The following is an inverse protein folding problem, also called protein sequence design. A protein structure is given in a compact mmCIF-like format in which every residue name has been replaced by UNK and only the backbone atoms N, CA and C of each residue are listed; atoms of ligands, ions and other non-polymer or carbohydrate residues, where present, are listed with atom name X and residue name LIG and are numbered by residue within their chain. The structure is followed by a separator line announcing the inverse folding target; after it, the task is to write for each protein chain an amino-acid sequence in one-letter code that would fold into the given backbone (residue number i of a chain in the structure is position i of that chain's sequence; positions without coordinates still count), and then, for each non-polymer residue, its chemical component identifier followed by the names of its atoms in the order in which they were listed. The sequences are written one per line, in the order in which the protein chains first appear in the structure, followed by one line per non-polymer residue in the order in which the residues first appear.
data_IF_778365551592
#
_entry.id   IF_778365551592
#
_cell.length_a   1.000
_cell.length_b   1.000
_cell.length_c   1.000
_cell.angle_alpha   90.00
_cell.angle_beta   90.00
_cell.angle_gamma   90.00
#
_symmetry.space_group_name_H-M   'P 1'
#
loop_
_entity.id
_entity.type
_entity.pdbx_description
1 polymer ?
#
# COMPACT_ATOMS: atom_id res chain seq x y z
N UNK A 1 -8.77 7.54 26.49
CA UNK A 1 -7.80 7.42 25.51
C UNK A 1 -8.17 7.99 23.93
N UNK A 2 -7.46 8.86 23.50
CA UNK A 2 -7.89 9.17 22.03
C UNK A 2 -7.07 8.50 21.10
N UNK A 3 -8.21 8.10 20.05
CA UNK A 3 -7.67 7.20 19.14
C UNK A 3 -6.31 7.00 18.74
N UNK A 4 -5.82 8.21 18.17
CA UNK A 4 -4.28 8.11 17.79
C UNK A 4 -3.28 7.28 19.16
N UNK A 5 -3.40 8.16 20.61
CA UNK A 5 -3.04 7.20 21.85
C UNK A 5 -3.23 5.62 21.41
N UNK A 6 -4.05 5.01 21.12
CA UNK A 6 -5.09 3.82 21.50
C UNK A 6 -3.72 3.32 19.99
N UNK A 7 -3.53 3.23 19.07
CA UNK A 7 -2.83 2.92 17.95
C UNK A 7 -1.58 2.66 18.38
N UNK A 8 -0.95 3.81 19.08
CA UNK A 8 0.54 4.47 19.54
C UNK A 8 0.90 3.08 20.51
N UNK A 9 -0.07 2.96 21.82
CA UNK A 9 -0.01 1.88 22.76
C UNK A 9 0.02 0.87 22.64
N UNK A 10 -0.35 0.26 21.73
CA UNK A 10 -0.33 -0.91 20.93
C UNK A 10 0.43 -1.34 20.30
N UNK A 11 1.17 -0.57 19.48
CA UNK A 11 2.36 -0.49 18.54
C UNK A 11 3.48 -0.58 19.39
N UNK A 12 3.64 0.14 20.28
CA UNK A 12 4.64 -0.14 21.65
C UNK A 12 4.85 -1.17 22.37
N UNK A 13 4.11 -2.39 22.54
CA UNK A 13 3.51 -3.62 23.17
C UNK A 13 3.18 -3.02 24.72
N UNK A 14 2.10 -1.87 24.45
CA UNK A 14 1.47 -1.84 25.51
C UNK A 14 0.53 -1.97 25.59
N UNK A 15 -0.90 -2.15 27.16
CA UNK A 15 -1.87 -2.43 26.92
C UNK A 15 -2.71 -0.82 26.50
N UNK A 16 -3.51 -1.09 25.84
CA UNK A 16 -4.42 0.55 25.59
C UNK A 16 -6.05 0.02 26.19
N UNK A 17 -6.64 1.21 26.08
CA UNK A 17 -7.80 1.41 26.91
C UNK A 17 -8.97 0.52 25.98
N UNK A 18 -8.91 -0.15 25.11
CA UNK A 18 -9.39 -1.30 23.99
C UNK A 18 -8.56 -1.51 22.96
N UNK A 19 -8.67 -2.62 22.06
CA UNK A 19 -8.03 -2.98 20.70
C UNK A 19 -8.57 -1.83 19.82
N UNK A 20 -7.23 -0.92 19.46
CA UNK A 20 -7.46 -0.47 18.49
C UNK A 20 -8.09 -0.96 17.01
N UNK A 21 -9.08 -0.25 16.42
CA UNK A 21 -9.74 -0.76 15.18
C UNK A 21 -9.61 -0.21 13.89
N UNK A 22 -9.66 -0.22 12.40
CA UNK A 22 -9.64 0.43 10.91
C UNK A 22 -9.08 -0.35 10.04
N UNK A 23 -9.78 0.54 9.25
CA UNK A 23 -9.50 -0.50 7.82
C UNK A 23 -8.39 0.47 6.93
N UNK A 24 -7.67 -0.64 6.09
CA UNK A 24 -6.37 -0.03 5.37
C UNK A 24 -7.44 0.46 3.76
N UNK A 25 -8.47 0.28 3.90
CA UNK A 25 -9.78 0.60 2.65
C UNK A 25 -11.11 0.07 2.84
N UNK A 26 -12.34 0.77 2.56
CA UNK A 26 -13.17 0.14 2.40
C UNK A 26 -14.15 0.47 1.21
N UNK A 27 -14.63 -0.50 0.44
CA UNK A 27 -14.64 -0.34 -0.90
C UNK A 27 -15.93 -0.13 -0.85
N UNK A 28 -16.22 0.53 -2.13
CA UNK A 28 -17.67 1.19 -2.57
C UNK A 28 -18.87 0.99 -2.03
N UNK A 29 -19.32 -0.35 -2.06
CA UNK A 29 -20.38 -0.84 -1.75
C UNK A 29 -20.64 -0.78 -0.06
N UNK A 30 -19.82 -0.87 0.42
CA UNK A 30 -20.10 -0.77 2.06
C UNK A 30 -20.13 0.69 2.13
N UNK A 31 -19.59 0.98 1.57
CA UNK A 31 -19.23 2.97 1.54
C UNK A 31 -20.44 3.78 1.12
N UNK A 32 -21.29 2.97 0.03
CA UNK A 32 -22.44 4.07 -0.19
C UNK A 32 -23.79 3.09 0.41
N UNK A 33 -23.62 2.04 1.00
CA UNK A 33 -24.55 1.49 2.17
C UNK A 33 -24.74 2.23 3.37
N UNK A 34 -23.54 2.51 3.60
CA UNK A 34 -23.33 2.94 5.72
C UNK A 34 -23.50 4.61 5.34
N UNK A 35 -23.17 5.23 4.01
CA UNK A 35 -23.16 7.05 4.24
C UNK A 35 -24.74 7.23 3.15
N UNK A 36 -25.80 6.55 2.75
CA UNK A 36 -26.60 6.43 1.91
C UNK A 36 -26.47 7.32 0.99
N UNK A 37 -25.53 7.49 0.19
CA UNK A 37 -24.82 8.38 -1.09
C UNK A 37 -24.06 7.59 -1.48
N UNK A 38 -23.76 7.88 -3.06
CA UNK A 38 -22.53 7.55 -3.97
C UNK A 38 -21.21 8.04 -3.86
N UNK A 39 -20.69 7.38 -3.85
CA UNK A 39 -18.79 7.54 -3.65
C UNK A 39 -18.01 7.05 -5.15
N UNK A 40 -17.05 7.74 -4.87
CA UNK A 40 -15.88 7.54 -5.96
C UNK A 40 -15.01 6.38 -4.75
N UNK A 41 -14.70 6.98 -3.87
CA UNK A 41 -13.64 6.38 -2.87
C UNK A 41 -13.48 4.68 -3.37
N UNK A 42 -12.76 4.57 -3.60
CA UNK A 42 -12.49 2.93 -3.58
C UNK A 42 -13.32 2.08 -4.88
N UNK A 43 -14.17 2.93 -5.64
CA UNK A 43 -14.98 3.12 -6.61
C UNK A 43 -14.57 1.93 -8.31
N UNK A 44 -13.62 1.68 -8.19
CA UNK A 44 -12.84 0.46 -9.20
C UNK A 44 -12.80 1.00 -10.54
N UNK A 45 -13.77 0.73 -10.82
CA UNK A 45 -14.21 1.04 -12.93
C UNK A 45 -14.67 2.62 -12.63
N UNK A 46 -15.75 2.55 -11.43
CA UNK A 46 -16.24 4.06 -11.89
C UNK A 46 -15.04 5.09 -11.48
N UNK A 47 -14.68 5.05 -10.49
CA UNK A 47 -13.12 5.93 -10.11
C UNK A 47 -12.04 6.01 -11.23
N UNK A 48 -11.90 4.74 -11.94
CA UNK A 48 -11.39 5.30 -13.31
C UNK A 48 -11.77 5.90 -14.48
N UNK A 49 -12.78 5.54 -15.00
CA UNK A 49 -13.83 6.55 -15.99
C UNK A 49 -13.26 7.65 -15.58
N UNK A 50 -14.44 7.85 -14.32
CA UNK A 50 -14.34 9.60 -14.20
C UNK A 50 -13.03 10.21 -13.95
N UNK A 51 -11.83 9.19 -13.71
CA UNK A 51 -10.27 10.32 -13.82
C UNK A 51 -10.07 10.36 -15.33
N UNK A 52 -10.40 9.60 -16.13
CA UNK A 52 -10.43 9.16 -17.72
C UNK A 52 -10.67 10.59 -18.57
N UNK A 53 -12.46 11.03 -18.01
CA UNK A 53 -12.76 12.10 -18.25
C UNK A 53 -12.63 13.54 -18.25
N UNK A 54 -11.41 13.15 -16.71
CA UNK A 54 -11.47 14.70 -16.42
C UNK A 54 -11.63 14.70 -14.98
N UNK A 55 -12.87 14.03 -14.48
CA UNK A 55 -13.40 14.52 -13.10
C UNK A 55 -12.80 13.92 -11.87
N UNK A 56 -11.40 14.92 -12.14
CA UNK A 56 -10.33 14.46 -10.93
C UNK A 56 -11.11 14.86 -9.53
N UNK A 57 -11.17 16.48 -9.64
CA UNK A 57 -11.93 17.06 -8.13
C UNK A 57 -12.83 16.46 -7.94
N UNK A 58 -14.15 15.74 -8.55
CA UNK A 58 -15.23 15.56 -8.32
C UNK A 58 -14.60 13.86 -7.18
N UNK A 59 -14.06 13.34 -7.94
CA UNK A 59 -13.41 12.19 -7.51
C UNK A 59 -12.41 12.46 -5.70
N UNK A 60 -11.31 13.31 -6.27
CA UNK A 60 -10.82 13.79 -4.69
C UNK A 60 -11.71 14.35 -3.49
N UNK A 61 -12.44 15.09 -4.05
CA UNK A 61 -13.85 15.90 -3.14
C UNK A 61 -15.01 14.29 -2.20
N UNK A 62 -14.85 13.68 -3.35
CA UNK A 62 -15.67 12.32 -2.93
C UNK A 62 -14.52 11.43 -1.72
N UNK A 63 -12.90 11.62 -2.44
CA UNK A 63 -12.38 10.90 -0.99
C UNK A 63 -12.09 11.42 0.28
N UNK A 64 -11.99 12.75 0.22
CA UNK A 64 -12.07 13.89 1.05
C UNK A 64 -13.38 13.61 1.83
N UNK A 65 -14.30 13.67 1.79
CA UNK A 65 -15.55 13.33 2.39
C UNK A 65 -15.82 12.50 3.01
N UNK A 66 -15.58 11.18 2.27
CA UNK A 66 -16.01 9.85 2.49
C UNK A 66 -15.45 9.00 3.35
N UNK A 67 -13.91 9.40 3.29
CA UNK A 67 -13.08 8.85 4.26
C UNK A 67 -13.13 9.06 5.27
N UNK A 68 -13.40 10.68 5.19
CA UNK A 68 -13.27 11.38 7.29
C UNK A 68 -14.95 10.74 7.57
N UNK A 69 -16.21 10.44 6.91
CA UNK A 69 -17.41 10.25 6.92
C UNK A 69 -17.22 9.08 7.66
N UNK A 70 -16.47 7.91 6.66
CA UNK A 70 -16.58 6.21 7.58
C UNK A 70 -15.80 6.65 8.78
N UNK A 71 -14.52 6.58 8.99
CA UNK A 71 -13.83 6.75 10.16
C UNK A 71 -14.70 7.01 11.53
N UNK A 72 -15.17 8.88 11.26
CA UNK A 72 -16.15 8.82 12.48
C UNK A 72 -18.01 7.75 12.37
N UNK A 73 -18.14 7.25 11.23
CA UNK A 73 -19.40 7.05 11.33
C UNK A 73 -18.99 5.04 11.79
N UNK A 74 -17.64 4.75 12.10
CA UNK A 74 -17.03 3.43 12.03
C UNK A 74 -16.55 3.41 13.67
N UNK A 75 -16.26 4.95 13.99
CA UNK A 75 -15.55 4.92 15.22
C UNK A 75 -14.70 4.02 14.97
N UNK A 76 -13.86 4.69 14.00
CA UNK A 76 -12.53 3.97 13.22
C UNK A 76 -11.03 4.74 14.53
N UNK A 77 -10.26 3.75 14.68
CA UNK A 77 -9.09 4.53 15.41
C UNK A 77 -7.55 5.22 14.27
N UNK A 78 -7.32 4.50 13.08
CA UNK A 78 -6.48 4.60 12.38
C UNK A 78 -7.32 5.20 10.73
N UNK A 79 -6.55 5.88 10.21
CA UNK A 79 -6.99 6.61 8.84
C UNK A 79 -6.79 6.11 7.88
N UNK A 80 -6.34 5.66 7.02
CA UNK A 80 -5.61 5.64 5.46
C UNK A 80 -5.49 6.83 4.66
N UNK A 81 -4.52 6.77 4.11
CA UNK A 81 -3.84 8.43 3.56
C UNK A 81 -2.95 7.83 2.30
N UNK A 82 -3.43 9.05 0.93
CA UNK A 82 -2.70 8.57 0.08
C UNK A 82 -1.78 9.65 -0.92
N UNK A 83 -1.14 9.79 -1.73
CA UNK A 83 -1.36 10.93 -2.94
C UNK A 83 -2.68 10.73 -4.20
N UNK A 84 -3.14 11.77 -4.26
CA UNK A 84 -4.33 11.59 -5.42
C UNK A 84 -3.71 12.45 -6.48
N UNK A 85 -4.15 12.26 -7.75
CA UNK A 85 -3.16 12.49 -9.30
C UNK A 85 -3.93 14.12 -9.30
N UNK A 86 -2.10 14.47 -9.99
CA UNK A 86 -2.17 16.01 -9.78
C UNK A 86 -3.23 16.96 -10.52
N UNK A 87 -3.72 17.56 -10.17
CA UNK A 87 -4.38 18.35 -11.25
C UNK A 87 -3.30 19.06 -12.66
N UNK A 88 -2.25 19.22 -12.56
CA UNK A 88 -1.36 19.23 -13.75
C UNK A 88 -1.03 18.27 -14.56
N UNK A 89 -1.48 17.28 -14.30
CA UNK A 89 -1.43 16.02 -14.75
C UNK A 89 -1.82 16.14 -16.14
N UNK A 90 -2.00 16.01 -17.04
CA UNK A 90 -2.67 15.55 -18.44
C UNK A 90 -3.36 14.52 -18.51
N UNK A 91 -4.77 14.46 -18.68
CA UNK A 91 -5.95 13.49 -18.81
C UNK A 91 -5.30 12.59 -19.73
N UNK A 92 -5.20 11.56 -19.92
CA UNK A 92 -4.71 10.68 -21.17
C UNK A 92 -5.89 9.57 -21.26
N UNK A 93 -6.15 9.27 -21.87
CA UNK A 93 -7.41 8.11 -22.45
C UNK A 93 -6.73 6.82 -22.96
N UNK A 94 -6.85 6.10 -22.01
CA UNK A 94 -6.99 4.85 -22.39
C UNK A 94 -6.75 3.98 -23.73
N UNK A 95 -6.04 3.26 -24.40
CA UNK A 95 -6.15 3.03 -25.68
C UNK A 95 -7.26 1.93 -25.78
N UNK A 96 -8.37 1.86 -25.11
CA UNK A 96 -9.38 0.53 -24.95
C UNK A 96 -8.88 -0.97 -26.18
N UNK A 97 -8.61 -1.98 -25.67
CA UNK A 97 -8.46 -2.84 -27.03
C UNK A 97 -10.14 -3.72 -26.92
N UNK A 98 -10.59 -4.04 -26.02
CA UNK A 98 -12.37 -3.79 -25.66
C UNK A 98 -12.31 -3.08 -24.49
N UNK A 99 -13.97 -3.30 -24.09
CA UNK A 99 -14.58 -2.59 -22.86
C UNK A 99 -13.98 -2.53 -21.69
N UNK A 100 -13.38 -3.27 -21.22
CA UNK A 100 -12.57 -3.91 -19.97
C UNK A 100 -10.98 -4.08 -20.33
N UNK A 101 -10.62 -4.32 -21.33
CA UNK A 101 -8.92 -4.23 -21.38
C UNK A 101 -8.37 -2.86 -22.25
N UNK A 102 -7.56 -2.40 -21.53
CA UNK A 102 -6.43 -1.57 -22.47
C UNK A 102 -5.30 -1.21 -22.41
N UNK A 103 -4.52 -0.77 -23.18
CA UNK A 103 -3.22 -0.57 -23.19
C UNK A 103 -2.80 0.75 -22.66
N UNK A 104 -2.09 1.06 -21.56
CA UNK A 104 -1.65 2.61 -20.85
C UNK A 104 -0.37 2.79 -21.95
N UNK A 105 0.38 4.06 -21.17
CA UNK A 105 1.47 5.08 -22.27
C UNK A 105 2.62 3.82 -21.60
N UNK A 106 3.01 2.98 -21.05
CA UNK A 106 4.05 2.63 -20.57
C UNK A 106 4.43 0.83 -22.06
N UNK A 107 2.78 1.01 -22.41
CA UNK A 107 2.42 -0.40 -23.61
C UNK A 107 1.93 -1.80 -22.48
N UNK A 108 1.49 -0.94 -21.39
CA UNK A 108 0.91 -2.15 -20.67
C UNK A 108 -0.57 -2.39 -20.62
N UNK A 109 -0.77 -3.61 -21.03
CA UNK A 109 -1.97 -4.19 -21.07
C UNK A 109 -2.90 -4.15 -19.86
N UNK A 110 -3.64 -3.79 -19.27
CA UNK A 110 -4.36 -3.85 -18.12
C UNK A 110 -5.82 -4.45 -18.37
N UNK A 111 -6.57 -5.14 -17.17
CA UNK A 111 -7.78 -5.55 -17.61
C UNK A 111 -8.71 -5.75 -16.37
N UNK A 112 -9.96 -5.43 -16.40
CA UNK A 112 -10.65 -5.02 -15.06
C UNK A 112 -12.28 -6.12 -15.42
N UNK A 113 -12.03 -6.66 -14.14
CA UNK A 113 -13.32 -7.76 -14.25
C UNK A 113 -14.40 -7.12 -13.48
N UNK A 114 -15.74 -7.23 -14.08
CA UNK A 114 -16.89 -6.41 -13.36
C UNK A 114 -17.12 -7.42 -12.54
N UNK A 115 -17.09 -9.04 -12.52
CA UNK A 115 -17.58 -10.15 -11.85
C UNK A 115 -16.97 -10.05 -10.55
N UNK A 116 -15.47 -10.15 -10.53
CA UNK A 116 -14.89 -10.02 -8.89
C UNK A 116 -15.50 -8.04 -8.54
N UNK A 117 -15.25 -7.12 -9.50
CA UNK A 117 -14.83 -6.21 -8.74
C UNK A 117 -14.17 -5.48 -8.03
N UNK A 118 -12.74 -6.55 -8.65
CA UNK A 118 -11.67 -5.92 -7.96
C UNK A 118 -10.62 -5.01 -8.71
N UNK A 119 -9.46 -4.45 -8.40
CA UNK A 119 -8.74 -3.77 -8.77
C UNK A 119 -8.46 -4.54 -10.02
N UNK A 120 -7.84 -3.56 -11.33
CA UNK A 120 -8.07 -4.01 -12.61
C UNK A 120 -6.49 -4.51 -12.11
N UNK A 121 -5.84 -5.52 -13.04
CA UNK A 121 -4.50 -6.35 -13.16
C UNK A 121 -3.35 -6.16 -14.68
N UNK A 122 -2.83 -5.47 -14.07
CA UNK A 122 -1.56 -5.98 -15.37
C UNK A 122 -1.73 -6.98 -15.70
N UNK A 123 -2.19 -7.90 -17.25
CA UNK A 123 -2.10 -9.42 -17.91
C UNK A 123 -1.16 -9.27 -19.11
N UNK A 124 -0.21 -7.95 -19.11
CA UNK A 124 0.61 -8.23 -20.10
C UNK A 124 1.69 -6.52 -19.55
N UNK A 125 2.99 -7.01 -19.89
CA UNK A 125 4.10 -5.82 -19.70
C UNK A 125 4.97 -5.98 -19.97
N UNK A 126 6.02 -5.19 -20.46
CA UNK A 126 7.61 -5.53 -21.52
C UNK A 126 8.27 -6.17 -19.97
N UNK A 127 9.12 -6.72 -20.05
CA UNK A 127 10.45 -7.16 -19.44
C UNK A 127 11.35 -5.95 -19.91
N UNK A 128 11.67 -5.50 -18.12
CA UNK A 128 12.82 -4.44 -18.04
C UNK A 128 13.56 -5.10 -18.38
N UNK A 129 14.76 -4.54 -19.27
CA UNK A 129 16.33 -4.74 -19.17
C UNK A 129 17.12 -4.21 -17.99
N UNK A 130 18.38 -4.36 -17.88
CA UNK A 130 19.00 -3.64 -17.34
C UNK A 130 19.34 -2.11 -17.43
N UNK A 131 19.27 -1.70 -18.62
CA UNK A 131 19.78 -0.58 -19.21
C UNK A 131 18.39 0.31 -19.03
N UNK A 132 17.20 -0.53 -18.31
CA UNK A 132 16.23 0.47 -18.04
C UNK A 132 16.26 0.91 -16.53
N UNK A 133 17.24 0.22 -15.93
CA UNK A 133 17.06 0.56 -14.27
C UNK A 133 17.91 1.60 -14.16
N UNK A 134 17.03 2.74 -14.17
CA UNK A 134 17.69 4.35 -13.80
C UNK A 134 17.11 4.26 -12.36
N UNK A 135 18.11 5.16 -12.01
CA UNK A 135 18.06 5.65 -10.61
C UNK A 135 16.66 7.01 -10.63
N UNK A 136 16.21 6.41 -9.26
CA UNK A 136 14.97 7.61 -9.05
C UNK A 136 15.33 9.00 -9.20
N UNK A 137 14.98 9.90 -9.86
CA UNK A 137 15.00 10.99 -9.88
C UNK A 137 14.29 11.48 -8.71
N UNK A 138 14.42 12.76 -8.12
CA UNK A 138 13.55 13.51 -6.72
C UNK A 138 12.22 13.62 -6.88
N UNK A 139 11.39 12.68 -5.76
CA UNK A 139 9.91 12.93 -6.44
C UNK A 139 9.33 14.13 -5.35
N UNK A 140 8.93 15.08 -6.46
CA UNK A 140 8.65 16.32 -6.16
C UNK A 140 7.11 16.58 -6.63
N UNK A 141 6.03 16.24 -5.39
CA UNK A 141 4.86 16.31 -6.12
C UNK A 141 4.43 17.73 -6.05
N UNK A 142 3.08 18.37 -6.74
CA UNK A 142 2.58 20.06 -6.66
C UNK A 142 1.44 19.45 -5.86
N UNK A 143 1.12 20.69 -5.11
CA UNK A 143 0.74 21.19 -3.46
C UNK A 143 -0.93 20.06 -4.16
N UNK A 144 -1.60 19.57 -5.44
CA UNK A 144 -2.78 19.16 -5.42
C UNK A 144 -2.89 17.56 -5.15
N UNK A 145 -1.65 16.97 -5.55
CA UNK A 145 -1.86 15.85 -4.82
C UNK A 145 -1.26 15.53 -3.19
N UNK A 146 -1.30 16.51 -2.82
CA UNK A 146 -1.56 16.32 -1.29
C UNK A 146 -2.85 16.84 -0.68
N UNK A 147 -3.96 16.81 -1.25
CA UNK A 147 -5.35 17.64 -0.80
C UNK A 147 -5.34 16.53 -0.42
N UNK A 148 -5.57 15.35 -0.65
CA UNK A 148 -6.19 14.59 -0.04
C UNK A 148 -5.55 14.28 1.81
N UNK A 149 -4.47 14.35 2.22
CA UNK A 149 -3.56 13.75 3.09
C UNK A 149 -3.89 15.15 3.58
N UNK A 150 -3.41 16.24 3.30
CA UNK A 150 -3.62 17.34 3.96
C UNK A 150 -5.03 17.57 4.53
N UNK A 151 -5.89 17.38 4.03
CA UNK A 151 -7.54 17.24 4.28
C UNK A 151 -8.03 16.49 5.44
N UNK A 152 -7.47 15.42 5.41
CA UNK A 152 -7.61 13.94 6.41
C UNK A 152 -6.81 14.45 7.96
N UNK A 153 -5.48 14.57 7.46
CA UNK A 153 -4.21 15.44 8.74
C UNK A 153 -4.91 16.87 9.28
N UNK A 154 -6.00 17.24 9.03
CA UNK A 154 -6.47 18.28 9.48
C UNK A 154 -7.76 18.32 10.28
N UNK A 155 -8.88 17.47 9.45
CA UNK A 155 -9.33 16.84 9.83
C UNK A 155 -9.16 16.29 11.04
N UNK A 156 -8.58 15.25 11.28
CA UNK A 156 -8.02 13.91 12.39
C UNK A 156 -7.27 13.83 12.79
N UNK A 157 -6.00 14.40 12.25
CA UNK A 157 -4.73 14.03 12.81
C UNK A 157 -4.60 14.46 13.93
N UNK A 158 -5.07 15.53 14.97
CA UNK A 158 -5.25 15.79 16.39
C UNK A 158 -6.18 14.39 17.12
N UNK A 159 -6.76 13.22 16.57
CA UNK A 159 -6.99 12.72 17.54
C UNK A 159 -7.11 11.64 16.71
N UNK A 160 -7.07 11.29 15.65
CA UNK A 160 -7.00 9.77 14.86
C UNK A 160 -5.59 9.61 14.65
N UNK A 161 -5.34 8.05 14.05
CA UNK A 161 -3.51 8.17 14.03
C UNK A 161 -3.67 7.53 12.58
N UNK A 162 -2.62 8.57 11.88
CA UNK A 162 -3.00 9.14 9.98
C UNK A 162 -1.99 8.14 9.68
N UNK A 163 -2.35 6.99 8.72
CA UNK A 163 -1.82 6.12 8.00
C UNK A 163 -1.07 6.10 6.83
N UNK A 164 -0.28 6.32 6.14
CA UNK A 164 0.39 6.42 4.48
C UNK A 164 0.80 5.59 4.19
N UNK A 165 0.06 5.70 2.67
CA UNK A 165 -0.12 4.13 1.92
C UNK A 165 0.66 4.83 0.81
N UNK A 166 1.90 5.20 0.55
CA UNK A 166 2.53 5.31 -0.44
C UNK A 166 3.17 3.81 -1.15
N UNK A 167 4.19 3.54 -0.77
CA UNK A 167 4.83 2.74 -1.60
C UNK A 167 5.40 1.49 -0.87
N UNK A 168 5.95 0.46 -1.24
CA UNK A 168 6.66 -0.72 -1.27
C UNK A 168 8.10 -1.00 -1.42
N UNK A 169 7.89 -1.09 -2.78
CA UNK A 169 9.54 -0.83 -3.46
C UNK A 169 10.52 -2.36 -3.29
N UNK A 170 9.66 -3.46 -2.77
CA UNK A 170 10.61 -4.75 -1.70
C UNK A 170 9.95 -5.87 -3.61
N UNK A 171 9.56 -5.28 -4.04
CA UNK A 171 8.52 -6.23 -5.28
C UNK A 171 8.28 -5.52 -6.35
N UNK A 172 9.68 -4.52 -7.36
CA UNK A 172 9.12 -4.41 -8.65
C UNK A 172 8.60 -4.60 -9.69
N UNK A 173 7.65 -3.92 -10.44
CA UNK A 173 7.36 -4.44 -11.91
C UNK A 173 7.96 -4.18 -12.76
N UNK A 174 8.67 -5.20 -13.08
CA UNK A 174 9.62 -4.83 -14.21
C UNK A 174 9.42 -6.41 -15.48
N UNK A 175 8.14 -6.58 -15.98
CA UNK A 175 7.85 -7.96 -16.00
C UNK A 175 6.81 -8.84 -15.76
N UNK A 176 6.66 -8.26 -14.79
CA UNK A 176 5.42 -9.03 -14.05
C UNK A 176 6.01 -10.09 -12.71
N UNK A 177 5.44 -10.51 -11.98
CA UNK A 177 5.41 -11.38 -10.78
C UNK A 177 6.62 -12.87 -11.03
N UNK A 178 5.88 -13.54 -12.01
CA UNK A 178 6.51 -14.73 -12.79
C UNK A 178 7.86 -14.17 -13.41
N UNK A 179 8.22 -13.47 -13.80
CA UNK A 179 9.72 -12.97 -14.49
C UNK A 179 9.86 -12.78 -13.17
N UNK A 180 9.95 -11.99 -12.01
CA UNK A 180 10.60 -11.33 -10.99
C UNK A 180 11.19 -12.47 -10.10
N UNK A 181 10.54 -13.39 -9.80
CA UNK A 181 10.70 -14.80 -9.02
C UNK A 181 11.92 -15.49 -10.29
N UNK A 182 12.04 -15.95 -10.96
CA UNK A 182 12.60 -16.47 -12.07
C UNK A 182 14.17 -15.47 -12.39
N UNK A 183 14.12 -14.47 -12.47
CA UNK A 183 15.35 -13.62 -12.40
C UNK A 183 16.08 -13.73 -11.18
N UNK A 184 15.38 -13.69 -9.81
CA UNK A 184 16.10 -14.34 -8.43
C UNK A 184 17.17 -15.22 -8.47
N UNK A 185 16.85 -15.77 -9.48
CA UNK A 185 17.84 -17.07 -10.21
C UNK A 185 18.69 -16.68 -11.45
N UNK A 186 18.38 -16.56 -12.19
CA UNK A 186 18.69 -16.10 -13.71
C UNK A 186 19.61 -14.93 -13.60
N UNK A 187 19.15 -13.96 -13.01
CA UNK A 187 19.56 -12.58 -12.77
C UNK A 187 19.82 -11.61 -11.67
N UNK A 188 19.97 -12.33 -10.79
CA UNK A 188 20.36 -11.91 -9.42
C UNK A 188 20.87 -10.77 -9.04
N UNK A 189 21.61 -10.15 -9.73
CA UNK A 189 22.19 -8.55 -9.93
C UNK A 189 21.05 -7.62 -10.22
N UNK A 190 20.33 -7.87 -11.06
CA UNK A 190 19.06 -7.59 -12.00
C UNK A 190 18.28 -7.00 -10.73
N UNK A 191 17.84 -8.15 -10.21
CA UNK A 191 17.25 -8.12 -9.30
C UNK A 191 17.13 -7.16 -7.66
N UNK A 192 18.84 -7.21 -7.55
CA UNK A 192 19.02 -6.59 -6.32
C UNK A 192 19.24 -4.81 -6.94
N UNK A 193 19.38 -4.49 -8.11
CA UNK A 193 19.20 -3.37 -8.30
C UNK A 193 17.75 -2.40 -9.03
N UNK A 194 16.61 -3.84 -9.87
CA UNK A 194 15.71 -3.48 -9.57
C UNK A 194 15.07 -2.82 -8.13
N UNK A 195 14.86 -3.83 -7.14
CA UNK A 195 14.67 -3.81 -5.89
C UNK A 195 15.22 -2.53 -5.26
N UNK A 196 16.81 -2.05 -5.32
CA UNK A 196 17.26 -0.95 -4.37
C UNK A 196 16.49 0.17 -5.17
N UNK A 197 16.27 0.35 -6.43
CA UNK A 197 15.93 1.65 -7.23
C UNK A 197 13.94 1.80 -7.01
N UNK A 198 13.41 0.61 -6.67
CA UNK A 198 12.12 0.62 -6.33
C UNK A 198 11.86 1.12 -4.79
N UNK A 199 12.54 0.34 -3.87
CA UNK A 199 12.81 0.99 -2.35
C UNK A 199 12.94 2.35 -2.41
N UNK A 200 14.29 3.27 -3.24
CA UNK A 200 14.72 4.27 -3.30
C UNK A 200 13.14 5.66 -3.50
N UNK A 201 12.71 5.32 -4.28
CA UNK A 201 11.32 5.51 -5.09
C UNK A 201 10.29 5.70 -3.98
N UNK A 202 10.39 4.61 -3.29
CA UNK A 202 9.22 3.97 -2.24
C UNK A 202 9.34 4.95 -0.83
N UNK A 203 10.76 5.21 -0.39
CA UNK A 203 11.08 6.03 0.53
C UNK A 203 10.82 7.10 0.41
N UNK A 204 11.27 7.82 -0.39
CA UNK A 204 10.67 9.53 -0.76
C UNK A 204 9.30 9.49 -0.92
N UNK A 205 7.95 8.54 -1.56
CA UNK A 205 7.06 9.24 -1.23
C UNK A 205 6.55 8.53 0.23
N UNK A 206 7.01 7.84 0.84
CA UNK A 206 7.09 7.03 2.36
C UNK A 206 7.14 8.61 2.91
N UNK A 207 8.68 9.18 2.62
CA UNK A 207 9.00 10.77 3.55
C UNK A 207 7.90 11.33 3.19
N UNK A 208 7.79 12.08 2.38
CA UNK A 208 6.89 12.57 1.89
C UNK A 208 5.82 12.74 2.82
N UNK A 209 4.62 11.42 2.85
CA UNK A 209 3.48 11.28 3.29
C UNK A 209 4.12 11.62 4.85
N UNK A 210 4.56 11.11 5.21
CA UNK A 210 5.20 10.94 6.97
C UNK A 210 5.25 12.51 7.52
N UNK A 211 6.18 13.57 6.59
CA UNK A 211 6.37 14.76 7.10
C UNK A 211 4.99 15.26 6.35
N UNK A 212 3.90 15.52 5.71
CA UNK A 212 2.60 15.94 5.75
C UNK A 212 1.81 15.42 6.58
N UNK A 213 2.45 14.54 7.87
CA UNK A 213 1.80 14.45 8.95
C UNK A 213 0.68 13.14 9.67
N UNK A 214 1.73 12.20 8.50
CA UNK A 214 1.13 10.70 8.81
C UNK A 214 2.36 10.60 10.16
N UNK A 215 1.59 9.50 10.76
CA UNK A 215 2.01 8.67 12.33
C UNK A 215 2.76 7.83 11.49
N UNK A 216 2.34 6.79 10.53
CA UNK A 216 3.18 5.45 10.19
C UNK A 216 2.84 5.35 8.63
N UNK A 217 3.57 4.87 7.85
CA UNK A 217 3.35 4.05 6.39
C UNK A 217 2.81 2.71 6.65
N UNK A 218 2.60 2.47 5.56
CA UNK A 218 1.80 1.06 4.99
C UNK A 218 2.23 0.45 3.67
N UNK A 219 3.29 0.27 3.78
CA UNK A 219 4.12 -0.61 2.15
C UNK A 219 3.49 -2.13 2.40
N UNK A 220 3.09 -2.08 1.11
CA UNK A 220 2.01 -3.51 0.66
C UNK A 220 2.89 -4.14 -0.56
N UNK A 221 2.78 -5.15 -0.06
CA UNK A 221 3.47 -6.20 -0.87
C UNK A 221 3.48 -7.41 -0.66
N UNK A 222 2.62 -8.61 -1.53
CA UNK A 222 2.23 -10.05 -0.91
C UNK A 222 3.71 -10.66 -1.04
N UNK A 223 4.03 -11.86 0.06
CA UNK A 223 4.92 -12.65 -0.42
C UNK A 223 4.75 -13.93 -0.46
N UNK A 224 3.35 -14.36 -0.17
CA UNK A 224 3.02 -15.63 0.19
C UNK A 224 1.29 -15.92 -0.60
N UNK A 225 1.52 -17.41 -1.03
CA UNK A 225 0.11 -17.51 -0.78
C UNK A 225 -0.60 -18.32 0.64
N UNK A 226 -1.61 -18.82 0.28
CA UNK A 226 -1.80 -20.25 1.80
C UNK A 226 -0.99 -21.31 1.85
N UNK A 227 -0.12 -21.44 0.79
CA UNK A 227 0.64 -22.84 1.00
C UNK A 227 2.26 -21.99 1.70
N UNK A 228 2.41 -21.10 1.65
CA UNK A 228 4.09 -20.80 2.06
C UNK A 228 4.17 -19.46 0.94
N UNK A 229 5.22 -19.03 1.11
CA UNK A 229 6.07 -17.66 0.59
C UNK A 229 6.55 -18.38 -0.91
N UNK A 230 6.25 -16.96 -2.03
CA UNK A 230 6.54 -17.42 -2.82
C UNK A 230 7.84 -17.46 -3.39
N UNK A 231 8.72 -17.82 -3.22
CA UNK A 231 10.62 -17.86 -2.95
C UNK A 231 10.96 -18.39 -1.28
N UNK A 232 12.00 -19.13 -1.54
CA UNK A 232 12.83 -19.59 -0.36
C UNK A 232 12.69 -18.70 0.65
N UNK A 233 13.14 -18.99 1.49
CA UNK A 233 13.47 -18.28 2.96
C UNK A 233 14.98 -17.29 2.32
N UNK A 234 15.89 -18.54 1.74
CA UNK A 234 17.07 -17.64 1.37
C UNK A 234 16.86 -16.58 0.50
N UNK A 235 16.03 -17.09 -0.57
CA UNK A 235 15.72 -15.73 -1.34
C UNK A 235 15.34 -14.58 -1.20
N UNK A 236 14.22 -14.60 0.20
CA UNK A 236 14.07 -13.66 0.53
C UNK A 236 14.41 -13.21 1.77
N UNK A 237 15.42 -13.22 2.21
CA UNK A 237 16.21 -12.90 2.82
C UNK A 237 17.83 -12.15 2.05
N UNK A 238 18.01 -12.82 0.70
CA UNK A 238 18.73 -12.07 0.13
C UNK A 238 18.05 -10.64 -1.01
N UNK A 239 17.17 -10.71 -1.40
CA UNK A 239 16.12 -9.65 -2.42
C UNK A 239 15.06 -8.91 -1.76
N UNK A 240 14.51 -9.32 -0.83
CA UNK A 240 13.29 -8.72 -0.29
C UNK A 240 14.11 -8.03 1.38
N UNK A 241 14.39 -8.95 2.11
CA UNK A 241 14.28 -8.28 3.60
C UNK A 241 15.79 -7.26 3.49
N UNK A 242 16.49 -6.99 2.94
CA UNK A 242 17.20 -5.13 3.02
C UNK A 242 16.18 -3.95 2.42
N UNK A 243 15.64 -4.16 1.53
CA UNK A 243 14.46 -3.45 1.06
C UNK A 243 13.75 -3.07 2.37
N UNK A 244 13.08 -3.94 2.75
CA UNK A 244 11.91 -3.87 3.86
C UNK A 244 12.73 -3.07 5.36
N UNK A 245 14.21 -3.58 5.28
CA UNK A 245 14.86 -3.34 6.56
C UNK A 245 14.98 -1.80 6.05
N UNK A 246 15.40 -1.37 4.86
CA UNK A 246 15.81 0.04 4.56
C UNK A 246 14.52 0.97 4.71
N UNK A 247 13.44 0.84 4.52
CA UNK A 247 12.32 1.25 4.69
C UNK A 247 11.76 1.96 6.41
N UNK A 248 12.75 0.62 7.03
CA UNK A 248 12.32 0.91 8.38
C UNK A 248 13.17 2.01 8.93
N UNK A 249 14.40 1.52 8.76
CA UNK A 249 15.90 2.84 8.99
C UNK A 249 15.01 4.39 8.74
N UNK A 250 14.41 4.43 7.51
CA UNK A 250 14.01 5.52 6.91
C UNK A 250 12.93 6.22 7.39
N UNK A 251 11.57 5.30 8.17
CA UNK A 251 10.45 5.37 8.32
C UNK A 251 11.26 6.30 10.66
N UNK A 252 12.17 4.85 10.89
CA UNK A 252 12.11 5.61 12.35
C UNK A 252 13.27 6.44 12.46
N UNK A 253 13.93 6.92 11.45
CA UNK A 253 14.95 8.09 11.23
C UNK A 253 14.13 9.41 11.84
N UNK A 254 12.48 9.24 11.38
CA UNK A 254 11.17 10.11 11.08
C UNK A 254 10.78 10.74 12.76
N UNK A 255 11.11 8.99 13.77
CA UNK A 255 10.42 9.08 14.70
C UNK A 255 9.20 8.85 14.19
N UNK A 256 8.41 7.86 13.17
CA UNK A 256 7.24 7.30 12.60
C UNK A 256 7.50 6.11 12.88
N UNK A 257 6.28 5.41 12.70
CA UNK A 257 5.67 4.13 12.69
C UNK A 257 5.93 3.65 11.08
N UNK A 258 6.32 2.06 10.82
CA UNK A 258 5.91 1.82 9.88
C UNK A 258 5.10 0.07 10.25
N UNK A 259 4.15 0.20 9.37
CA UNK A 259 3.37 -1.32 9.25
C UNK A 259 3.77 -2.00 8.22
N UNK A 260 3.94 -3.50 8.29
CA UNK A 260 4.25 -4.26 6.04
C UNK A 260 2.58 -4.73 6.94
N UNK A 261 2.64 -4.52 5.08
CA UNK A 261 1.38 -5.62 4.72
C UNK A 261 1.64 -6.52 3.44
N UNK A 262 1.22 -7.93 4.39
CA UNK A 262 1.76 -8.54 3.09
C UNK A 262 0.59 -10.05 3.92
N UNK A 263 0.01 -10.59 2.97
CA UNK A 263 -0.90 -11.95 3.67
C UNK A 263 -0.09 -13.07 3.24
N UNK A 264 -1.10 -14.08 3.36
CA UNK A 264 -0.54 -15.64 2.91
C UNK A 264 0.11 -16.17 4.34
N UNK A 265 0.78 -17.44 4.29
CA UNK A 265 1.37 -18.06 5.35
C UNK A 265 2.89 -17.60 4.99
N UNK A 266 3.24 -17.06 6.11
CA UNK A 266 4.58 -16.43 6.16
C UNK A 266 4.97 -16.61 7.46
N UNK A 267 4.94 -17.75 7.56
CA UNK A 267 5.41 -18.52 9.36
C UNK A 267 6.74 -18.62 8.48
N UNK A 268 7.65 -19.31 7.27
CA UNK A 268 9.27 -19.82 7.09
C UNK A 268 9.78 -18.20 6.74
N UNK A 269 9.42 -17.39 6.76
CA UNK A 269 9.50 -15.49 6.67
C UNK A 269 9.41 -14.69 7.81
N UNK A 270 8.84 -15.37 9.18
CA UNK A 270 8.14 -14.29 10.02
C UNK A 270 9.48 -13.68 10.90
N UNK A 271 10.61 -14.24 11.00
CA UNK A 271 11.43 -13.96 11.62
C UNK A 271 12.36 -13.49 11.39
N UNK A 272 12.51 -13.05 10.01
CA UNK A 272 13.15 -11.82 8.82
C UNK A 272 12.54 -10.85 8.58
N UNK A 273 10.84 -10.90 9.20
CA UNK A 273 10.11 -9.58 9.05
C UNK A 273 10.28 -9.07 10.85
N UNK A 274 10.67 -9.79 11.53
CA UNK A 274 10.93 -9.33 12.39
C UNK A 274 11.89 -8.65 13.31
N UNK A 275 13.02 -9.05 12.44
CA UNK A 275 14.58 -8.86 12.50
C UNK A 275 14.26 -7.51 11.46
N UNK A 276 13.46 -7.10 10.93
CA UNK A 276 13.78 -5.77 9.64
C UNK A 276 13.29 -4.68 10.72
N UNK A 277 12.69 -5.27 12.17
CA UNK A 277 11.97 -3.79 12.92
C UNK A 277 10.96 -3.38 12.82
N UNK A 278 9.88 -3.57 11.66
CA UNK A 278 8.64 -3.42 11.48
C UNK A 278 7.72 -2.79 12.78
N UNK A 279 6.99 -2.05 12.69
CA UNK A 279 6.63 -1.39 14.47
C UNK A 279 4.93 -3.07 14.43
N UNK A 280 4.24 -3.16 13.13
CA UNK A 280 3.14 -3.86 12.88
C UNK A 280 3.35 -4.64 11.51
N UNK A 281 2.87 -5.88 11.77
CA UNK A 281 2.37 -7.01 10.29
C UNK A 281 0.68 -6.83 10.62
N UNK A 282 0.16 -6.41 9.42
CA UNK A 282 -1.26 -6.38 8.37
C UNK A 282 -0.83 -7.59 7.70
N UNK A 283 -2.20 -8.20 7.57
CA UNK A 283 -2.56 -9.42 6.75
C UNK A 283 -2.74 -10.48 7.35
N UNK A 284 -2.99 -10.89 8.43
CA UNK A 284 -3.04 -11.94 9.10
C UNK A 284 -4.53 -12.60 8.78
N UNK A 285 -4.66 -14.17 7.82
CA UNK A 285 -5.41 -14.69 7.55
C UNK A 285 -5.71 -15.70 8.34
N UNK A 286 -6.60 -15.76 9.20
CA UNK A 286 -7.56 -17.21 10.02
C UNK A 286 -8.15 -18.16 9.29
N UNK A 287 -8.68 -17.34 8.27
CA UNK A 287 -8.88 -18.91 7.12
C UNK A 287 -8.22 -19.76 6.22
N UNK A 288 -6.96 -19.34 6.84
CA UNK A 288 -5.60 -20.40 6.05
C UNK A 288 -5.06 -20.84 7.18
N UNK A 289 -5.40 -20.80 8.64
CA UNK A 289 -4.61 -21.21 9.72
C UNK A 289 -3.85 -20.29 10.23
N UNK A 290 -3.60 -18.95 9.77
CA UNK A 290 -3.07 -17.87 10.65
C UNK A 290 -3.55 -17.32 11.53
N UNK A 291 -3.64 -17.34 12.60
CA UNK A 291 -4.55 -17.67 14.06
C UNK A 291 -3.70 -16.87 15.31
N UNK A 292 -4.00 -15.82 15.33
CA UNK A 292 -3.33 -14.66 16.37
C UNK A 292 -3.19 -15.45 17.75
N UNK A 293 -3.87 -16.57 18.28
CA UNK A 293 -3.46 -17.13 19.27
C UNK A 293 -2.18 -17.90 19.03
N UNK A 294 -1.98 -18.84 18.18
CA UNK A 294 -0.86 -19.76 17.37
C UNK A 294 0.00 -18.74 17.20
N UNK A 295 0.01 -17.47 16.49
CA UNK A 295 1.47 -16.45 16.49
C UNK A 295 1.56 -16.10 17.88
N UNK A 296 1.15 -16.07 18.83
CA UNK A 296 1.28 -14.89 20.19
C UNK A 296 2.38 -16.28 20.64
N UNK A 297 1.76 -17.36 20.87
CA UNK A 297 2.39 -18.47 21.46
C UNK A 297 3.82 -18.97 20.45
N UNK A 298 3.79 -18.55 19.47
CA UNK A 298 4.77 -19.08 18.03
C UNK A 298 5.89 -17.97 18.37
N UNK A 299 5.96 -16.67 18.63
CA UNK A 299 6.61 -15.63 18.25
C UNK A 299 7.42 -14.87 19.83
N UNK A 300 6.34 -14.64 20.71
CA UNK A 300 6.58 -14.32 21.93
C UNK A 300 6.25 -15.89 22.97
N UNK A 301 7.25 -16.55 23.20
CA UNK A 301 6.65 -18.15 24.23
C UNK A 301 7.20 -17.79 25.66
#
# INVERSE_FOLDING_TARGET
MIPKERVIRALCHEEPDRVPTGEIGIDYPITELTLGRRTFYRAKWREMVALWEGHRDEVVESYKRDIVALVRKFELDFVPVFLVPSKKAEVRKPRFIDRYTWEDEEGRIWRYSPQSGGSPICISEREAAMDDLKEPEPFEPDDSELELVRHVVKELGGTHFILGRGGDGSFPCTGGMASFLMRMITEPEFVKRATHIATERAIQINNLLLDEGCDAVLPGSDFASAQGPMMSPQHFREFIFPSIRHMVEAAHARGKFIIKHTDGNILPIMDMLIETGIDGWHGIQPSIGMDLKMLKESIYP
#
